data_IF_006272161910
#
_entry.id   IF_006272161910
#
_cell.length_a   1.000
_cell.length_b   1.000
_cell.length_c   1.000
_cell.angle_alpha   90.00
_cell.angle_beta   90.00
_cell.angle_gamma   90.00
#
_symmetry.space_group_name_H-M   'P 1'
#
loop_
_entity.id
_entity.type
_entity.pdbx_description
1 polymer ?
#
# COMPACT_ATOMS: atom_id res chain seq x y z
N UNK A 1 -14.78 22.00 23.16
CA UNK A 1 -15.20 21.82 21.70
C UNK A 1 -16.35 21.14 21.27
N UNK A 2 -17.44 21.63 20.65
CA UNK A 2 -18.22 21.52 19.84
C UNK A 2 -18.67 21.46 18.25
N UNK A 3 -19.39 19.85 18.23
CA UNK A 3 -18.98 20.09 16.30
C UNK A 3 -19.70 21.05 15.83
N UNK A 4 -20.94 21.60 16.30
CA UNK A 4 -21.29 23.16 16.12
C UNK A 4 -20.66 24.19 16.11
N UNK A 5 -19.61 24.06 16.13
CA UNK A 5 -18.43 25.38 16.36
C UNK A 5 -17.41 25.02 14.73
N UNK A 6 -17.33 24.30 13.72
CA UNK A 6 -17.24 24.15 12.39
C UNK A 6 -18.44 23.76 11.89
N UNK A 7 -18.14 24.25 10.46
CA UNK A 7 -18.93 24.24 9.13
C UNK A 7 -18.44 22.51 8.72
N UNK A 8 -19.42 21.91 7.76
CA UNK A 8 -19.27 20.98 6.99
C UNK A 8 -18.58 21.65 5.93
N UNK A 9 -17.47 20.63 5.51
CA UNK A 9 -16.50 20.47 4.51
C UNK A 9 -17.31 20.89 3.55
N UNK A 10 -17.42 21.28 2.12
CA UNK A 10 -18.34 20.93 1.15
C UNK A 10 -17.04 20.20 -0.14
N UNK A 11 -17.40 20.11 -1.07
CA UNK A 11 -16.80 18.97 -2.44
C UNK A 11 -15.49 19.13 -2.59
N UNK A 12 -15.23 20.69 -2.76
CA UNK A 12 -13.69 21.25 -3.21
C UNK A 12 -12.80 20.86 -1.96
N UNK A 13 -13.53 21.15 -1.09
CA UNK A 13 -12.94 20.73 0.75
C UNK A 13 -12.62 19.47 0.40
N UNK A 14 -13.53 18.40 0.19
CA UNK A 14 -13.05 17.63 0.29
C UNK A 14 -12.31 16.65 -0.51
N UNK A 15 -12.48 17.08 -2.00
CA UNK A 15 -11.01 16.77 -2.75
C UNK A 15 -9.67 16.73 -2.40
N UNK A 16 -9.71 17.93 -1.74
CA UNK A 16 -8.08 18.41 -1.07
C UNK A 16 -7.42 17.25 -0.27
N UNK A 17 -8.24 16.75 0.55
CA UNK A 17 -7.59 16.08 1.77
C UNK A 17 -7.97 14.31 1.83
N UNK A 18 -9.44 14.23 1.02
CA UNK A 18 -9.88 12.94 1.19
C UNK A 18 -9.75 12.17 -0.74
N UNK A 19 -9.26 10.98 -0.56
CA UNK A 19 -8.99 10.07 -1.75
C UNK A 19 -9.90 8.81 -1.44
N UNK A 20 -10.88 8.21 -2.04
CA UNK A 20 -11.46 7.23 -2.22
C UNK A 20 -10.71 5.99 -2.98
N UNK A 21 -9.77 4.96 -2.37
CA UNK A 21 -9.16 4.40 -3.23
C UNK A 21 -9.76 3.71 -4.69
N UNK A 22 -10.73 2.53 -3.88
CA UNK A 22 -11.45 1.56 -4.56
C UNK A 22 -12.19 2.33 -5.59
N UNK A 23 -12.26 3.67 -5.73
CA UNK A 23 -13.39 4.36 -6.38
C UNK A 23 -13.01 4.78 -7.49
N UNK A 24 -11.65 5.65 -7.41
CA UNK A 24 -11.04 6.56 -7.97
C UNK A 24 -9.78 6.30 -8.65
N UNK A 25 -9.27 4.90 -7.82
CA UNK A 25 -7.66 4.76 -8.48
C UNK A 25 -7.62 3.54 -8.89
N UNK A 26 -7.39 2.94 -10.31
CA UNK A 26 -7.13 1.19 -10.68
C UNK A 26 -6.58 0.87 -9.75
N UNK A 27 -6.90 -0.48 -10.09
CA UNK A 27 -5.34 -1.19 -9.76
C UNK A 27 -4.16 -1.43 -10.32
N UNK A 28 -3.25 -1.46 -9.60
CA UNK A 28 -2.17 -1.84 -10.19
C UNK A 28 -1.48 -3.02 -9.91
N UNK A 29 -1.25 -4.17 -10.62
CA UNK A 29 -0.05 -5.56 -10.35
C UNK A 29 1.23 -4.80 -9.68
N UNK A 30 1.42 -5.51 -8.65
CA UNK A 30 2.63 -5.59 -7.98
C UNK A 30 3.58 -6.77 -8.55
N UNK A 31 3.14 -8.00 -8.71
CA UNK A 31 3.30 -8.92 -9.48
C UNK A 31 2.11 -10.10 -9.32
N UNK A 32 2.69 -10.90 -10.31
CA UNK A 32 1.50 -12.12 -10.64
C UNK A 32 0.18 -12.73 -9.16
N UNK A 33 -0.79 -11.88 -9.45
CA UNK A 33 -1.92 -12.30 -8.46
C UNK A 33 -2.00 -11.21 -7.44
N UNK A 34 -1.24 -10.05 -7.32
CA UNK A 34 -1.60 -9.27 -6.11
C UNK A 34 -1.17 -8.16 -6.72
N UNK A 35 -2.40 -7.13 -6.30
CA UNK A 35 -3.11 -5.89 -7.09
C UNK A 35 -3.14 -5.04 -5.87
N UNK A 36 -2.71 -3.89 -6.35
CA UNK A 36 -3.16 -2.34 -5.82
C UNK A 36 -3.45 -1.47 -5.80
N UNK A 37 -4.22 -0.72 -4.69
CA UNK A 37 -4.82 0.74 -5.16
C UNK A 37 -3.89 1.68 -4.40
N UNK A 38 -3.13 2.12 -5.29
CA UNK A 38 -1.41 2.88 -4.71
C UNK A 38 -1.83 4.18 -4.79
N UNK A 39 -1.95 4.89 -3.15
CA UNK A 39 -2.43 5.89 -2.95
C UNK A 39 -0.29 6.79 -2.46
N UNK A 40 -0.31 7.97 -3.44
CA UNK A 40 1.10 8.15 -3.18
C UNK A 40 1.00 10.08 -2.93
N UNK A 41 2.11 10.06 -1.94
CA UNK A 41 2.45 11.73 -1.80
C UNK A 41 3.84 11.77 -2.33
N UNK A 42 4.85 13.10 -2.06
CA UNK A 42 5.98 13.17 -1.80
C UNK A 42 6.36 12.23 -0.44
N UNK A 43 5.79 12.59 0.54
CA UNK A 43 6.43 11.84 1.99
C UNK A 43 6.17 10.57 1.94
N UNK A 44 5.03 9.94 1.39
CA UNK A 44 4.69 8.29 1.69
C UNK A 44 3.82 7.75 0.68
N UNK A 45 3.79 6.35 0.59
CA UNK A 45 2.85 5.54 -0.48
C UNK A 45 1.95 4.91 0.23
N UNK A 46 1.01 4.77 0.41
CA UNK A 46 -0.11 3.65 0.90
C UNK A 46 -0.33 2.72 -0.25
N UNK A 47 -0.24 1.78 -0.19
CA UNK A 47 -0.99 0.42 -0.50
C UNK A 47 -1.83 -0.07 -0.18
N UNK A 48 -2.91 0.09 -0.66
CA UNK A 48 -4.46 -1.17 -0.62
C UNK A 48 -3.82 -2.24 -1.26
N UNK A 49 -3.57 -3.37 -0.73
CA UNK A 49 -3.18 -4.70 -1.60
C UNK A 49 -4.04 -5.76 -1.28
N UNK A 50 -4.07 -6.81 -2.44
CA UNK A 50 -4.93 -7.61 -2.57
C UNK A 50 -4.45 -8.63 -2.89
N UNK A 51 -3.74 -9.82 -2.18
CA UNK A 51 -3.29 -10.65 -2.36
C UNK A 51 -3.66 -11.85 -2.90
N UNK A 52 -3.52 -12.83 -3.77
CA UNK A 52 -4.24 -14.25 -3.99
C UNK A 52 -2.88 -15.46 -3.67
N UNK A 53 -4.03 -16.36 -3.07
CA UNK A 53 -3.24 -17.71 -3.09
C UNK A 53 -2.36 -17.94 -3.90
N UNK A 54 -0.95 -18.40 -4.19
CA UNK A 54 0.17 -18.52 -5.02
C UNK A 54 0.67 -17.10 -5.33
N UNK A 55 1.12 -15.86 -5.01
CA UNK A 55 1.55 -15.57 -5.21
C UNK A 55 2.78 -15.34 -4.42
N UNK A 56 4.02 -14.75 -5.30
CA UNK A 56 5.10 -14.94 -4.21
C UNK A 56 5.58 -13.11 -4.57
N UNK A 57 6.30 -12.55 -3.42
CA UNK A 57 7.24 -11.57 -3.38
C UNK A 57 8.60 -12.01 -3.15
N UNK A 58 9.46 -12.13 -4.50
CA UNK A 58 10.96 -12.34 -4.30
C UNK A 58 11.57 -11.43 -3.09
N UNK A 59 12.45 -12.43 -2.44
CA UNK A 59 13.28 -11.42 -1.67
C UNK A 59 14.16 -10.12 -2.45
N UNK A 60 13.60 -9.28 -1.66
CA UNK A 60 14.22 -7.45 -2.24
C UNK A 60 14.56 -6.76 -1.33
N UNK A 61 15.25 -5.65 -1.54
CA UNK A 61 15.15 -4.78 -0.46
C UNK A 61 15.00 -3.24 -0.87
N UNK A 62 14.58 -2.11 -0.26
CA UNK A 62 14.21 -0.61 -1.09
C UNK A 62 14.57 0.25 0.36
N UNK A 63 14.87 1.24 0.23
CA UNK A 63 15.40 2.34 0.92
C UNK A 63 14.56 2.92 1.68
N UNK A 64 12.73 2.33 1.27
CA UNK A 64 11.46 2.97 1.80
C UNK A 64 11.61 2.06 3.45
N UNK A 65 11.55 2.60 4.52
CA UNK A 65 10.71 2.07 5.63
C UNK A 65 9.67 1.67 5.46
N UNK A 66 8.87 0.80 5.92
CA UNK A 66 7.22 -0.11 5.35
C UNK A 66 6.50 -0.72 6.97
N UNK A 67 5.17 -0.04 7.15
CA UNK A 67 4.53 -0.71 7.74
C UNK A 67 3.61 -1.62 7.30
N UNK A 68 3.28 -2.91 7.83
CA UNK A 68 2.74 -3.38 7.04
C UNK A 68 1.46 -3.84 7.62
N UNK A 69 0.04 -4.11 7.72
CA UNK A 69 -0.63 -3.86 8.14
C UNK A 69 -1.87 -5.15 7.78
N UNK A 70 -1.97 -5.84 8.33
CA UNK A 70 -2.62 -7.49 7.89
C UNK A 70 -4.29 -7.29 8.16
N UNK A 71 -5.51 -7.25 7.27
CA UNK A 71 -6.71 -7.27 7.67
C UNK A 71 -6.96 -8.29 7.76
N UNK A 72 -6.90 -9.02 6.72
CA UNK A 72 -7.53 -10.47 6.45
C UNK A 72 -6.64 -11.41 5.71
N UNK A 73 -6.88 -12.21 6.19
CA UNK A 73 -5.91 -13.89 6.21
C UNK A 73 -4.59 -13.93 6.80
N UNK A 74 -3.52 -14.63 5.86
CA UNK A 74 -2.76 -14.99 6.51
C UNK A 74 -1.54 -15.37 5.92
N UNK A 75 -0.04 -14.51 5.43
CA UNK A 75 0.82 -15.12 4.99
C UNK A 75 2.15 -15.05 5.72
N UNK A 76 2.85 -15.71 5.45
CA UNK A 76 4.60 -15.97 5.42
C UNK A 76 5.30 -14.83 5.13
N UNK A 77 5.73 -14.06 5.75
CA UNK A 77 6.74 -13.16 5.47
C UNK A 77 7.84 -13.41 6.16
N UNK A 78 9.48 -13.16 4.82
CA UNK A 78 10.68 -13.27 4.87
C UNK A 78 11.53 -12.35 5.04
N UNK A 79 12.11 -12.25 6.25
CA UNK A 79 13.12 -11.22 6.74
C UNK A 79 14.06 -11.34 7.36
N UNK A 80 14.88 -10.62 6.86
CA UNK A 80 16.57 -10.87 6.92
C UNK A 80 16.52 -12.51 6.68
N UNK A 81 16.21 -13.17 6.00
CA UNK A 81 16.20 -14.31 5.96
C UNK A 81 15.64 -15.89 6.78
N UNK A 82 14.63 -15.03 8.09
CA UNK A 82 14.00 -15.77 8.86
C UNK A 82 11.88 -15.77 8.40
N UNK A 83 11.49 -16.90 8.47
CA UNK A 83 10.37 -16.71 8.28
C UNK A 83 9.30 -16.47 9.45
N UNK A 84 8.25 -15.34 8.71
CA UNK A 84 7.56 -14.82 9.97
C UNK A 84 5.88 -15.05 9.25
N UNK A 85 5.34 -16.21 9.94
CA UNK A 85 3.55 -15.90 9.67
C UNK A 85 3.08 -14.85 10.37
N UNK A 86 2.18 -14.09 9.88
CA UNK A 86 1.11 -12.97 10.08
C UNK A 86 0.14 -13.12 9.58
N UNK A 87 -0.66 -12.58 10.37
CA UNK A 87 -2.36 -13.42 10.35
C UNK A 87 -3.13 -11.47 10.15
N UNK A 88 -4.26 -11.77 10.16
CA UNK A 88 -5.30 -10.74 10.63
C UNK A 88 -5.16 -9.70 12.01
N UNK A 89 -5.03 -8.29 11.92
CA UNK A 89 -4.84 -7.80 13.28
C UNK A 89 -3.37 -7.58 13.76
N UNK A 90 -2.16 -8.11 12.77
CA UNK A 90 -0.78 -7.85 13.13
C UNK A 90 -0.39 -6.55 12.38
N UNK A 91 0.78 -5.91 12.74
CA UNK A 91 1.44 -5.09 12.25
C UNK A 91 3.01 -5.25 11.76
N UNK A 92 3.51 -5.72 10.75
CA UNK A 92 5.46 -5.68 11.01
C UNK A 92 5.40 -4.18 10.52
N UNK A 93 6.80 -4.42 11.14
CA UNK A 93 8.13 -3.14 10.71
C UNK A 93 8.82 -3.39 10.12
N UNK A 94 9.54 -3.29 8.82
CA UNK A 94 10.15 -3.42 8.14
C UNK A 94 10.92 -2.15 7.94
N UNK A 95 12.23 -2.06 8.52
CA UNK A 95 13.27 -1.30 8.48
C UNK A 95 13.91 -1.23 6.89
N UNK A 96 14.40 0.39 6.64
CA UNK A 96 14.72 0.96 5.58
C UNK A 96 15.83 -0.32 4.90
N UNK A 97 16.06 -0.86 4.07
CA UNK A 97 16.43 -1.55 3.36
C UNK A 97 17.22 -2.98 3.65
N UNK A 98 16.01 -3.37 4.35
CA UNK A 98 15.90 -5.17 5.23
C UNK A 98 15.56 -5.72 4.18
N UNK A 99 16.46 -7.04 3.58
CA UNK A 99 15.67 -7.87 3.34
C UNK A 99 14.53 -8.68 3.46
N UNK A 100 13.46 -8.38 2.30
CA UNK A 100 12.46 -9.24 2.75
C UNK A 100 11.78 -9.73 1.33
N UNK A 101 10.72 -10.46 1.69
CA UNK A 101 9.81 -11.16 0.38
C UNK A 101 8.67 -11.71 1.23
N UNK A 102 8.00 -12.68 0.71
CA UNK A 102 6.51 -13.11 0.97
C UNK A 102 5.68 -14.22 0.57
N UNK A 103 5.64 -15.55 0.72
CA UNK A 103 4.87 -16.61 0.12
C UNK A 103 3.46 -16.40 1.06
N UNK A 104 2.57 -15.89 -0.60
CA UNK A 104 1.06 -16.47 -0.28
C UNK A 104 0.35 -17.26 -0.30
N UNK A 105 -0.21 -17.90 0.69
CA UNK A 105 -0.44 -19.41 1.02
C UNK A 105 -2.20 -19.33 0.80
N UNK A 106 -2.67 -18.55 1.03
CA UNK A 106 -3.96 -17.82 0.98
C UNK A 106 -4.13 -16.76 0.97
N UNK A 107 -5.33 -16.63 0.52
CA UNK A 107 -5.98 -14.74 -0.04
C UNK A 107 -5.92 -14.29 1.42
N UNK A 108 -5.30 -13.21 1.19
CA UNK A 108 -5.28 -11.75 2.20
C UNK A 108 -5.38 -10.60 1.77
N UNK A 109 -5.94 -9.64 2.34
CA UNK A 109 -5.43 -7.83 2.36
C UNK A 109 -4.88 -7.52 3.58
N UNK A 110 -3.78 -6.58 2.67
CA UNK A 110 -2.73 -5.73 3.65
C UNK A 110 -3.05 -4.29 3.28
N UNK A 111 -2.27 -3.69 4.29
CA UNK A 111 -2.08 -2.19 3.86
C UNK A 111 -0.48 -1.73 3.97
N UNK A 112 0.25 -1.43 2.97
CA UNK A 112 1.05 -1.02 3.10
C UNK A 112 1.34 0.42 3.32
N UNK A 113 2.04 1.04 4.53
CA UNK A 113 3.17 2.39 4.04
C UNK A 113 4.33 2.41 4.17
N UNK A 114 5.00 3.01 3.24
CA UNK A 114 6.18 3.51 2.70
C UNK A 114 6.48 4.53 3.27
N UNK A 115 7.81 5.11 3.46
CA UNK A 115 8.05 6.08 3.95
C UNK A 115 9.60 6.62 3.62
N UNK A 116 10.33 7.41 2.50
CA UNK A 116 9.22 7.90 1.59
C UNK A 116 8.21 7.32 0.79
N UNK A 117 8.25 8.23 -0.12
CA UNK A 117 7.15 7.44 -1.51
C UNK A 117 7.59 5.91 -2.03
N UNK A 118 7.13 5.72 -2.93
CA UNK A 118 7.86 4.78 -3.69
C UNK A 118 7.79 4.72 -5.17
N UNK A 119 8.36 5.86 -5.41
CA UNK A 119 8.68 6.27 -6.98
C UNK A 119 8.22 4.74 -8.03
N UNK A 120 9.11 3.49 -7.74
CA UNK A 120 9.15 2.51 -8.29
C UNK A 120 7.65 1.55 -8.98
N UNK A 121 6.69 2.13 -7.51
CA UNK A 121 4.94 1.50 -7.54
C UNK A 121 4.54 2.93 -8.65
N UNK A 122 4.85 4.35 -8.58
CA UNK A 122 4.28 4.62 -9.25
C UNK A 122 4.59 4.70 -10.49
N UNK A 123 5.68 4.25 -10.83
CA UNK A 123 6.36 3.80 -12.09
C UNK A 123 5.17 2.82 -12.74
N UNK A 124 5.15 1.85 -12.09
CA UNK A 124 4.54 0.85 -12.55
C UNK A 124 2.85 1.10 -12.68
N UNK A 125 2.23 2.10 -11.78
CA UNK A 125 0.52 2.50 -12.34
C UNK A 125 0.75 3.29 -13.61
N UNK A 126 1.83 4.08 -13.76
CA UNK A 126 1.91 5.14 -15.15
C UNK A 126 1.87 4.23 -16.27
N UNK A 127 2.78 2.53 -15.58
CA UNK A 127 2.92 2.05 -17.40
C UNK A 127 1.83 0.90 -17.61
N UNK A 128 0.85 0.74 -16.35
CA UNK A 128 -0.38 0.21 -16.79
C UNK A 128 -1.64 0.89 -16.83
N UNK A 129 -1.54 2.03 -16.39
CA UNK A 129 -2.75 3.28 -16.26
C UNK A 129 -1.72 4.79 -17.40
N UNK A 130 -0.91 4.36 -18.53
CA UNK A 130 -1.10 5.56 -19.18
C UNK A 130 -2.02 6.93 -19.34
N UNK A 131 -3.09 6.45 -19.31
CA UNK A 131 -4.35 7.53 -19.05
C UNK A 131 -4.55 7.98 -18.19
N UNK A 132 -4.50 7.32 -16.72
CA UNK A 132 -4.89 7.81 -15.50
C UNK A 132 -4.20 8.64 -14.94
N UNK A 133 -4.89 9.56 -13.42
CA UNK A 133 -4.43 10.46 -13.31
C UNK A 133 -3.58 9.85 -11.76
N UNK A 134 -2.15 10.02 -12.10
CA UNK A 134 -1.97 10.03 -10.63
C UNK A 134 -2.09 10.81 -9.58
N UNK A 135 -2.43 10.05 -8.49
CA UNK A 135 -2.96 11.09 -7.28
C UNK A 135 -1.14 11.50 -6.66
N UNK A 136 -0.80 12.49 -7.02
CA UNK A 136 0.13 13.06 -6.36
C UNK A 136 -0.50 14.08 -5.76
N UNK A 137 -0.05 14.38 -4.13
CA UNK A 137 -0.67 15.47 -3.35
C UNK A 137 0.12 15.66 -3.27
N UNK A 138 0.70 16.80 -4.02
CA UNK A 138 1.86 18.14 -3.23
C UNK A 138 0.63 18.87 -2.73
N UNK A 139 1.07 19.00 -1.94
CA UNK A 139 0.16 20.13 -0.36
C UNK A 139 1.35 20.76 -0.10
#
# INVERSE_FOLDING_TARGET
MKRSDFMLAGQQDRERYIVRPEKQIPLTMLVPGSESHLVSTKEFTVSFLTMKAGSVFDVHSHPQSQCMIVLEGKCDEIIDGKIYSVSAGDVLYLPANVPHGAFIEEDCRVIDVFCPCREDYMQKFVEQHPDSVTYFRTV
#
